data_IF_581924702502
#
_entry.id   IF_581924702502
#
_cell.length_a   1.000
_cell.length_b   1.000
_cell.length_c   1.000
_cell.angle_alpha   90.00
_cell.angle_beta   90.00
_cell.angle_gamma   90.00
#
_symmetry.space_group_name_H-M   'P 1'
#
loop_
_entity.id
_entity.type
_entity.pdbx_description
1 polymer ?
#
# COMPACT_ATOMS: atom_id res chain seq x y z
N UNK A 1 -38.71 14.36 0.23
CA UNK A 1 -37.89 13.68 -1.92
C UNK A 1 -37.69 15.28 -2.38
N UNK A 2 -36.33 15.69 -2.70
CA UNK A 2 -35.65 16.65 -3.09
C UNK A 2 -35.37 16.42 -4.91
N UNK A 3 -35.98 17.03 -5.56
CA UNK A 3 -36.03 16.83 -6.73
C UNK A 3 -34.63 17.15 -7.64
N UNK A 4 -34.21 16.01 -7.87
CA UNK A 4 -32.55 16.21 -8.72
C UNK A 4 -32.30 17.32 -9.39
N UNK A 5 -32.73 18.06 -10.09
CA UNK A 5 -33.81 18.59 -11.09
C UNK A 5 -33.17 20.36 -11.03
N UNK A 6 -33.15 20.66 -9.19
CA UNK A 6 -32.99 22.27 -8.70
C UNK A 6 -31.44 22.17 -9.21
N UNK A 7 -30.41 20.86 -9.35
CA UNK A 7 -29.28 21.35 -8.81
C UNK A 7 -28.48 20.87 -9.92
N UNK A 8 -28.78 20.49 -10.67
CA UNK A 8 -28.01 19.93 -12.15
C UNK A 8 -28.80 20.55 -13.30
N UNK A 9 -28.29 21.59 -13.22
CA UNK A 9 -28.93 22.94 -14.61
C UNK A 9 -28.69 21.95 -16.39
N UNK A 10 -27.16 21.22 -16.27
CA UNK A 10 -27.27 20.31 -17.28
C UNK A 10 -27.00 19.05 -17.32
N UNK A 11 -27.00 18.25 -18.12
CA UNK A 11 -27.43 16.70 -18.11
C UNK A 11 -25.85 16.56 -18.47
N UNK A 12 -25.16 15.75 -17.53
CA UNK A 12 -23.75 15.82 -18.33
C UNK A 12 -23.35 14.60 -19.35
N UNK A 13 -25.02 13.73 -19.51
CA UNK A 13 -24.75 12.95 -20.90
C UNK A 13 -25.27 13.78 -22.20
N UNK A 14 -26.17 14.38 -21.96
CA UNK A 14 -26.01 15.61 -23.37
C UNK A 14 -24.96 15.79 -23.72
N UNK A 15 -23.94 16.59 -23.00
CA UNK A 15 -22.71 16.93 -23.50
C UNK A 15 -21.20 16.55 -23.59
N UNK A 16 -21.71 15.04 -23.83
CA UNK A 16 -20.98 13.73 -23.78
C UNK A 16 -19.78 13.61 -22.30
N UNK A 17 -20.50 14.13 -21.89
CA UNK A 17 -19.56 13.16 -20.50
C UNK A 17 -20.06 11.86 -19.94
N UNK A 18 -18.93 10.88 -19.27
CA UNK A 18 -19.45 10.20 -18.67
C UNK A 18 -20.31 10.95 -17.40
N UNK A 19 -21.41 10.04 -17.17
CA UNK A 19 -22.32 10.22 -15.85
C UNK A 19 -21.43 10.04 -14.55
N UNK A 20 -22.16 11.81 -13.74
CA UNK A 20 -21.05 11.68 -12.45
C UNK A 20 -20.60 11.12 -11.70
N UNK A 21 -19.63 10.52 -12.12
CA UNK A 21 -18.26 10.42 -11.18
C UNK A 21 -17.95 11.19 -9.85
N UNK A 22 -18.15 10.58 -8.66
CA UNK A 22 -18.17 11.07 -7.54
C UNK A 22 -16.57 11.27 -7.23
N UNK A 23 -15.70 12.77 -7.76
CA UNK A 23 -14.68 12.43 -7.73
C UNK A 23 -14.10 12.45 -6.39
N UNK A 24 -13.59 11.89 -5.46
CA UNK A 24 -13.39 11.28 -4.42
C UNK A 24 -11.51 12.07 -4.25
N UNK A 25 -11.47 12.66 -3.23
CA UNK A 25 -10.24 13.35 -2.32
C UNK A 25 -10.20 13.90 -0.93
N UNK A 26 -9.39 14.25 -0.69
CA UNK A 26 -9.47 15.12 0.81
C UNK A 26 -10.33 14.95 1.84
N UNK A 27 -11.47 15.76 1.09
CA UNK A 27 -12.33 16.15 1.85
C UNK A 27 -13.48 14.92 1.57
N UNK A 28 -13.62 14.08 0.83
CA UNK A 28 -14.09 12.99 0.63
C UNK A 28 -14.71 12.40 1.98
N UNK A 29 -15.94 12.25 2.70
CA UNK A 29 -16.60 11.11 3.62
C UNK A 29 -16.24 9.49 3.28
N UNK A 30 -16.96 9.12 4.21
CA UNK A 30 -16.86 7.54 4.30
C UNK A 30 -18.22 7.16 3.89
N UNK A 31 -19.08 7.81 3.76
CA UNK A 31 -20.76 7.62 2.28
C UNK A 31 -19.90 7.47 1.24
N UNK A 32 -19.48 8.96 0.89
CA UNK A 32 -18.97 8.99 -0.63
C UNK A 32 -17.69 7.77 -1.09
N UNK A 33 -17.16 7.61 0.08
CA UNK A 33 -16.31 5.96 -0.37
C UNK A 33 -17.07 5.06 -0.40
N UNK A 34 -18.35 4.55 0.17
CA UNK A 34 -18.75 3.77 0.30
C UNK A 34 -19.73 3.38 -0.72
N UNK A 35 -20.49 4.47 -1.58
CA UNK A 35 -20.56 4.53 -2.81
C UNK A 35 -20.06 4.45 -3.73
N UNK A 36 -18.98 4.80 -3.88
CA UNK A 36 -17.99 4.59 -5.29
C UNK A 36 -17.64 2.96 -5.45
N UNK A 37 -17.16 2.43 -4.25
CA UNK A 37 -16.90 1.51 -4.39
C UNK A 37 -17.63 0.36 -4.15
N UNK A 38 -19.56 0.57 -3.76
CA UNK A 38 -20.60 -0.24 -4.29
C UNK A 38 -20.64 0.05 -5.89
N UNK A 39 -20.49 1.25 -6.24
CA UNK A 39 -20.91 1.03 -7.98
C UNK A 39 -19.69 0.31 -8.68
N UNK A 40 -18.66 0.31 -7.92
CA UNK A 40 -17.36 -0.48 -8.43
C UNK A 40 -17.90 -1.59 -8.20
N UNK A 41 -18.50 -2.15 -7.58
CA UNK A 41 -19.05 -3.73 -7.25
C UNK A 41 -18.34 -4.10 -6.26
N UNK A 42 -17.86 -3.44 -5.51
CA UNK A 42 -17.32 -3.74 -3.63
C UNK A 42 -18.32 -3.75 -2.75
N UNK A 43 -18.84 -4.65 -2.48
CA UNK A 43 -20.00 -4.42 -1.15
C UNK A 43 -18.81 -4.87 0.24
N UNK A 44 -18.91 -3.73 1.07
CA UNK A 44 -17.95 -3.92 2.13
C UNK A 44 -18.67 -3.89 3.24
N UNK A 45 -18.74 -4.77 4.69
CA UNK A 45 -19.20 -4.50 5.81
C UNK A 45 -18.71 -2.92 6.72
N UNK A 46 -19.06 -2.91 7.79
CA UNK A 46 -18.80 -1.69 8.61
C UNK A 46 -17.27 -1.65 9.04
N UNK A 47 -16.43 -2.81 9.72
CA UNK A 47 -15.04 -2.78 9.85
C UNK A 47 -14.32 -3.08 8.23
N UNK A 48 -14.78 -3.87 7.43
CA UNK A 48 -14.16 -3.51 6.21
C UNK A 48 -13.70 -2.18 5.28
N UNK A 49 -15.19 -1.29 5.39
CA UNK A 49 -14.97 0.24 5.26
C UNK A 49 -14.15 0.73 5.86
N UNK A 50 -14.22 0.57 7.43
CA UNK A 50 -13.05 1.62 7.82
C UNK A 50 -11.53 1.47 7.87
N UNK A 51 -11.56 -0.26 7.61
CA UNK A 51 -9.98 0.03 7.19
C UNK A 51 -9.61 0.30 5.62
N UNK A 52 -10.48 0.14 4.80
CA UNK A 52 -10.28 0.98 3.27
C UNK A 52 -10.33 2.40 3.52
N UNK A 53 -11.44 3.08 4.59
CA UNK A 53 -11.12 4.44 4.11
C UNK A 53 -9.99 5.17 5.01
N UNK A 54 -9.65 4.53 5.99
CA UNK A 54 -8.36 4.56 6.78
C UNK A 54 -6.85 4.52 5.80
N UNK A 55 -7.01 3.82 4.47
CA UNK A 55 -5.85 3.51 3.52
C UNK A 55 -6.24 4.80 2.48
N UNK A 56 -7.30 4.68 2.29
CA UNK A 56 -8.14 6.11 1.33
C UNK A 56 -7.69 7.05 1.87
N UNK A 57 -7.58 7.77 3.17
CA UNK A 57 -7.46 9.13 3.45
C UNK A 57 -5.80 9.36 3.45
N UNK A 58 -5.20 8.14 3.65
CA UNK A 58 -3.91 8.61 3.75
C UNK A 58 -3.24 8.58 1.97
N UNK A 59 -4.24 8.07 1.39
CA UNK A 59 -3.87 7.99 -0.32
C UNK A 59 -4.66 9.25 -0.53
N UNK A 60 -5.50 9.90 -0.65
CA UNK A 60 -6.12 11.16 -0.42
C UNK A 60 -5.25 11.97 -0.18
N UNK A 61 -4.44 12.15 1.06
CA UNK A 61 -3.90 13.19 1.51
C UNK A 61 -2.53 13.27 0.52
N UNK A 62 -1.86 12.20 -0.27
CA UNK A 62 -1.03 12.38 -1.06
C UNK A 62 -1.04 12.71 -2.45
N UNK A 63 -2.46 12.23 -2.93
CA UNK A 63 -2.90 12.76 -4.48
C UNK A 63 -3.90 13.36 -4.30
N UNK A 64 -3.85 14.24 -5.28
CA UNK A 64 -5.14 15.91 -5.00
C UNK A 64 -6.70 15.14 -5.54
N UNK A 65 -6.24 13.74 -6.22
CA UNK A 65 -7.80 13.18 -6.79
C UNK A 65 -7.30 12.05 -6.74
N UNK A 66 -8.54 11.35 -6.27
CA UNK A 66 -8.19 9.37 -5.95
C UNK A 66 -9.32 8.83 -7.21
N UNK A 67 -8.55 8.50 -7.90
CA UNK A 67 -9.37 7.50 -9.36
C UNK A 67 -10.27 6.33 -9.37
N UNK A 68 -10.86 5.81 -10.10
CA UNK A 68 -11.58 4.51 -9.32
C UNK A 68 -9.99 3.35 -9.74
N UNK A 69 -9.25 3.62 -10.90
CA UNK A 69 -8.24 2.79 -10.34
C UNK A 69 -7.45 2.31 -9.28
N UNK A 70 -7.19 3.47 -8.63
CA UNK A 70 -6.40 3.93 -7.66
C UNK A 70 -7.53 3.06 -6.35
N UNK A 71 -9.13 3.06 -6.53
CA UNK A 71 -9.75 2.74 -5.44
C UNK A 71 -9.69 0.52 -5.76
N UNK A 72 -9.50 0.62 -7.06
CA UNK A 72 -9.38 -0.61 -7.56
C UNK A 72 -8.33 -1.61 -7.39
N UNK A 73 -7.02 -1.00 -7.63
CA UNK A 73 -5.91 -1.29 -6.70
C UNK A 73 -5.58 -1.31 -4.81
N UNK A 74 -6.35 -0.31 -4.21
CA UNK A 74 -6.44 -0.62 -3.01
C UNK A 74 -6.83 -1.39 -2.46
N UNK A 75 -8.41 -1.65 -3.40
CA UNK A 75 -9.10 -3.50 -3.12
C UNK A 75 -8.30 -4.37 -3.60
N UNK A 76 -7.73 -4.22 -4.31
CA UNK A 76 -6.95 -5.59 -4.80
C UNK A 76 -5.74 -5.81 -3.62
N UNK A 77 -5.22 -4.70 -3.11
CA UNK A 77 -3.96 -4.72 -2.56
C UNK A 77 -4.73 -5.52 -0.98
N UNK A 78 -5.79 -4.65 -0.87
CA UNK A 78 -6.40 -5.00 0.55
C UNK A 78 -6.88 -7.15 0.23
N UNK A 79 -7.24 -7.34 -0.65
CA UNK A 79 -8.14 -8.98 -0.84
C UNK A 79 -6.77 -9.84 -0.80
N UNK A 80 -5.36 -9.22 -1.52
CA UNK A 80 -3.66 -10.06 -1.28
C UNK A 80 -3.07 -9.97 0.08
N UNK A 81 -3.60 -8.92 0.84
CA UNK A 81 -2.30 -8.48 2.07
C UNK A 81 -3.56 -9.30 3.58
N UNK A 82 -4.56 -9.79 2.90
CA UNK A 82 -5.96 -9.77 4.43
C UNK A 82 -5.39 -11.34 4.31
N UNK A 83 -4.67 -12.08 3.89
CA UNK A 83 -4.38 -13.55 4.18
C UNK A 83 -3.14 -13.19 4.92
N UNK A 84 -2.30 -12.32 4.95
CA UNK A 84 -1.03 -12.51 6.08
C UNK A 84 -1.17 -11.77 7.44
N UNK A 85 -0.79 -13.13 8.23
CA UNK A 85 -0.68 -12.30 9.25
C UNK A 85 0.35 -11.23 9.41
N UNK A 86 0.11 -10.26 10.04
CA UNK A 86 0.73 -9.01 10.44
C UNK A 86 1.92 -9.39 12.07
N UNK A 87 2.99 -9.89 11.87
CA UNK A 87 3.52 -10.43 12.84
C UNK A 87 5.03 -9.15 13.02
N UNK A 88 5.50 -8.57 12.00
CA UNK A 88 6.01 -6.74 12.17
C UNK A 88 5.34 -5.92 11.41
N UNK A 89 5.25 -4.89 11.96
CA UNK A 89 4.52 -3.78 11.10
C UNK A 89 5.52 -2.66 10.91
N UNK A 90 5.57 -1.78 9.80
CA UNK A 90 6.34 -0.89 9.28
C UNK A 90 5.79 0.05 9.72
N UNK A 91 6.12 0.80 10.62
CA UNK A 91 5.34 1.90 11.46
C UNK A 91 6.09 3.39 10.83
N UNK A 92 7.64 3.34 10.34
CA UNK A 92 7.85 4.55 9.37
C UNK A 92 9.17 3.89 8.65
N UNK A 93 8.99 4.64 7.40
CA UNK A 93 10.34 4.57 6.98
C UNK A 93 11.13 6.06 6.13
N UNK A 94 12.47 6.24 6.27
CA UNK A 94 12.78 7.56 5.82
C UNK A 94 14.08 7.02 4.85
N UNK A 95 14.43 7.67 3.82
CA UNK A 95 15.62 7.34 2.72
C UNK A 95 16.37 8.74 2.38
N UNK A 96 17.13 8.54 2.66
CA UNK A 96 18.41 9.88 2.08
C UNK A 96 19.32 9.07 0.83
N UNK A 97 19.04 10.22 -0.27
CA UNK A 97 19.94 8.86 -1.39
C UNK A 97 19.83 10.62 -2.29
N UNK A 98 21.12 10.32 -3.51
CA UNK A 98 21.90 11.43 -3.61
C UNK A 98 22.61 10.85 -5.41
N UNK A 99 22.99 11.55 -5.70
CA UNK A 99 24.17 11.00 -6.82
C UNK A 99 25.49 11.14 -6.54
N UNK A 100 25.70 11.14 -5.28
CA UNK A 100 27.36 11.13 -4.49
C UNK A 100 27.46 11.02 -3.09
N UNK A 101 25.86 10.57 -2.70
CA UNK A 101 25.38 10.11 -1.51
C UNK A 101 25.39 9.07 -1.39
N UNK A 102 25.69 8.19 -0.12
CA UNK A 102 25.64 7.09 0.29
C UNK A 102 23.98 6.69 0.87
N UNK A 103 23.42 6.46 -0.10
CA UNK A 103 21.93 5.68 0.27
C UNK A 103 21.94 5.21 1.69
N UNK A 104 21.08 6.09 2.32
CA UNK A 104 21.25 5.30 3.50
C UNK A 104 18.94 5.59 4.13
N UNK A 105 18.53 4.48 4.47
CA UNK A 105 17.72 4.16 5.05
C UNK A 105 17.45 4.20 6.45
N UNK A 106 16.12 4.82 7.59
CA UNK A 106 16.20 4.25 8.24
C UNK A 106 14.24 3.64 8.49
N UNK A 107 14.48 3.33 9.39
CA UNK A 107 13.02 2.16 9.67
C UNK A 107 12.76 2.04 11.09
N UNK A 108 11.62 2.25 11.08
CA UNK A 108 10.70 2.39 12.44
C UNK A 108 10.04 1.14 12.37
N UNK A 109 10.18 0.13 13.32
CA UNK A 109 9.21 -1.04 13.18
C UNK A 109 8.85 -1.96 14.42
N UNK A 110 7.76 -2.05 13.99
CA UNK A 110 6.53 -2.65 15.48
C UNK A 110 6.70 -4.11 15.51
N UNK A 111 7.57 -4.85 16.68
CA UNK A 111 7.89 -5.86 17.15
C UNK A 111 6.25 -6.54 17.49
N UNK A 112 6.31 -7.98 17.20
CA UNK A 112 5.14 -8.83 17.77
C UNK A 112 4.88 -8.48 19.38
N UNK A 113 5.46 -7.91 19.88
CA UNK A 113 5.68 -7.56 21.33
C UNK A 113 5.11 -6.17 21.80
N UNK A 114 4.97 -5.36 20.51
CA UNK A 114 4.37 -4.18 20.30
C UNK A 114 5.66 -3.17 20.95
N UNK A 115 7.04 -3.80 20.58
CA UNK A 115 8.02 -3.02 20.77
C UNK A 115 8.19 -2.24 19.46
N UNK A 116 8.71 -1.25 19.94
CA UNK A 116 9.25 0.53 18.51
C UNK A 116 10.52 0.01 18.39
N UNK A 117 10.91 -0.34 17.20
CA UNK A 117 12.17 -0.95 16.90
C UNK A 117 12.80 0.36 15.90
N UNK A 118 14.04 0.95 16.31
CA UNK A 118 14.47 1.75 14.87
C UNK A 118 15.58 1.26 14.72
N UNK A 119 16.25 1.21 13.37
CA UNK A 119 17.54 1.02 12.77
C UNK A 119 17.98 1.46 11.66
N UNK A 120 19.09 1.75 10.51
CA UNK A 120 19.43 1.92 9.92
C UNK A 120 20.57 1.11 9.08
N UNK A 121 20.27 1.75 7.54
CA UNK A 121 21.32 0.96 6.96
C UNK A 121 21.61 1.95 5.69
N UNK A 122 22.79 1.70 5.43
CA UNK A 122 23.25 1.68 4.08
C UNK A 122 22.96 0.77 2.74
N UNK A 123 23.14 0.99 1.57
CA UNK A 123 22.51 0.34 0.79
C UNK A 123 23.43 0.75 -0.68
N UNK A 124 23.28 -0.46 -1.34
CA UNK A 124 23.84 0.40 -2.98
C UNK A 124 23.10 1.14 -3.70
N UNK A 125 21.74 0.95 -3.55
CA UNK A 125 20.71 2.45 -3.55
C UNK A 125 19.62 2.37 -2.60
N UNK A 126 18.68 3.17 -2.91
CA UNK A 126 17.22 3.46 -1.85
C UNK A 126 16.40 2.13 -1.30
N UNK A 127 16.07 1.32 -2.43
CA UNK A 127 15.59 -0.03 -1.88
C UNK A 127 16.39 -1.04 -1.03
N UNK A 128 17.72 -1.09 -1.45
CA UNK A 128 19.15 -1.89 -1.19
C UNK A 128 18.75 -1.35 0.74
N UNK A 129 19.47 -0.29 0.87
CA UNK A 129 19.33 0.23 1.96
C UNK A 129 17.67 -0.02 2.76
N UNK A 130 16.95 0.38 2.37
CA UNK A 130 15.48 -0.44 3.08
C UNK A 130 15.37 -1.57 3.57
N UNK A 131 16.32 -2.53 2.46
CA UNK A 131 15.83 -3.85 3.08
C UNK A 131 17.09 -4.57 3.93
N UNK A 132 18.08 -3.95 3.76
CA UNK A 132 19.05 -4.17 4.80
C UNK A 132 18.86 -3.41 6.36
N UNK A 133 18.20 -2.49 6.25
CA UNK A 133 17.48 -1.87 7.68
C UNK A 133 16.70 -2.57 8.37
N UNK A 134 15.70 -2.86 7.44
CA UNK A 134 14.65 -4.42 7.56
C UNK A 134 14.71 -5.36 8.60
N UNK A 135 15.81 -6.17 7.43
CA UNK A 135 16.71 -6.89 7.96
C UNK A 135 17.44 -7.27 9.07
N UNK A 136 17.92 -6.10 9.38
CA UNK A 136 18.77 -5.87 10.56
C UNK A 136 17.88 -5.83 11.80
N UNK A 137 16.43 -5.19 11.68
CA UNK A 137 15.97 -5.02 12.79
C UNK A 137 14.82 -6.82 13.42
N UNK A 138 14.88 -6.96 11.71
CA UNK A 138 13.88 -8.60 11.67
C UNK A 138 14.77 -9.62 11.93
N UNK A 139 16.10 -9.65 11.91
CA UNK A 139 17.17 -10.56 11.98
C UNK A 139 16.40 -12.14 11.04
N UNK A 140 15.68 -12.04 10.39
CA UNK A 140 15.59 -13.20 9.23
C UNK A 140 16.60 -12.94 8.10
N UNK A 141 17.34 -14.37 7.81
CA UNK A 141 18.02 -14.74 6.70
C UNK A 141 17.13 -14.91 5.92
N UNK A 142 17.07 -14.01 4.35
CA UNK A 142 16.72 -14.32 2.97
C UNK A 142 17.39 -13.54 1.76
N UNK A 143 17.07 -14.17 0.63
CA UNK A 143 17.52 -13.80 -0.68
C UNK A 143 15.90 -13.10 -1.54
N UNK A 144 16.24 -12.36 -1.80
CA UNK A 144 15.40 -11.80 -2.68
C UNK A 144 15.80 -12.24 -4.06
N UNK A 145 14.71 -12.55 -4.89
CA UNK A 145 14.66 -13.41 -6.44
C UNK A 145 14.33 -12.33 -7.33
N UNK A 146 12.98 -11.96 -6.83
CA UNK A 146 12.61 -10.83 -7.87
C UNK A 146 11.94 -9.33 -7.40
N UNK A 147 12.22 -8.56 -8.10
CA UNK A 147 11.94 -7.04 -7.90
C UNK A 147 11.08 -6.30 -9.03
N UNK A 148 10.01 -6.53 -9.46
CA UNK A 148 8.80 -5.87 -10.24
C UNK A 148 8.09 -4.55 -9.67
N UNK A 149 8.08 -4.08 -10.44
CA UNK A 149 7.69 -2.25 -9.68
C UNK A 149 6.42 -2.43 -11.08
N UNK A 150 4.78 -2.25 -10.95
CA UNK A 150 4.10 -1.82 -12.30
C UNK A 150 3.85 -0.40 -11.61
N UNK A 151 3.23 0.74 -12.53
CA UNK A 151 2.35 1.52 -12.38
C UNK A 151 1.16 1.33 -12.49
N UNK A 152 0.21 1.81 -11.49
CA UNK A 152 -1.13 0.99 -11.71
C UNK A 152 -1.96 2.40 -12.46
N UNK A 153 -1.78 3.84 -12.47
CA UNK A 153 -2.04 4.40 -12.24
C UNK A 153 -1.42 5.87 -13.27
N UNK A 154 -2.13 7.05 -14.17
CA UNK A 154 -1.21 7.49 -15.18
C UNK A 154 -1.34 8.72 -14.07
N UNK A 155 -0.03 9.86 -14.23
CA UNK A 155 -0.01 10.90 -13.86
C UNK A 155 1.44 11.08 -12.70
N UNK A 156 1.61 12.01 -12.19
CA UNK A 156 3.32 12.62 -11.43
C UNK A 156 3.28 11.36 -9.85
N UNK A 157 1.89 11.47 -9.62
CA UNK A 157 1.33 10.94 -8.66
C UNK A 157 0.73 9.82 -8.88
N UNK A 158 1.00 8.84 -9.53
CA UNK A 158 1.23 7.54 -9.80
C UNK A 158 1.14 6.33 -8.46
N UNK A 159 0.22 5.68 -8.66
CA UNK A 159 0.34 4.88 -7.30
C UNK A 159 1.12 3.48 -8.39
N UNK A 160 1.87 3.43 -7.82
CA UNK A 160 2.94 2.14 -7.90
C UNK A 160 2.89 0.75 -7.34
N UNK A 161 2.37 -0.06 -8.00
CA UNK A 161 2.37 -1.64 -7.16
C UNK A 161 3.78 -1.78 -7.19
N UNK A 162 4.84 -2.52 -6.13
CA UNK A 162 5.44 -3.48 -5.88
C UNK A 162 5.15 -4.81 -5.74
N UNK A 163 5.93 -5.73 -6.47
CA UNK A 163 5.82 -7.41 -6.25
C UNK A 163 6.89 -7.48 -5.74
N UNK A 164 7.92 -8.29 -5.07
CA UNK A 164 9.02 -8.89 -4.60
C UNK A 164 8.44 -10.11 -4.31
N UNK A 165 10.13 -11.43 -4.74
CA UNK A 165 9.76 -12.15 -4.39
C UNK A 165 11.23 -12.60 -3.34
N UNK A 166 10.91 -13.24 -2.36
CA UNK A 166 11.88 -13.68 -1.61
C UNK A 166 12.15 -15.09 -0.98
N UNK A 167 13.35 -15.89 -1.03
CA UNK A 167 13.65 -17.14 -0.73
C UNK A 167 14.56 -17.42 0.50
N UNK A 168 13.76 -18.34 1.12
CA UNK A 168 14.31 -18.49 2.39
C UNK A 168 13.68 -19.95 2.46
N UNK A 169 14.95 -20.82 3.17
CA UNK A 169 14.74 -22.47 3.63
C UNK A 169 14.05 -23.24 1.87
N UNK A 170 14.49 -22.52 1.45
CA UNK A 170 14.02 -23.32 0.04
C UNK A 170 12.35 -22.69 -0.64
N UNK A 171 12.09 -22.31 0.22
CA UNK A 171 10.92 -21.99 -0.05
C UNK A 171 10.73 -20.55 -0.43
N UNK A 172 9.85 -20.24 -1.65
CA UNK A 172 9.32 -18.85 -2.01
C UNK A 172 8.33 -17.76 -1.63
N UNK A 173 8.27 -16.74 -0.91
CA UNK A 173 7.50 -16.23 -0.55
C UNK A 173 7.22 -14.61 -1.44
N UNK A 174 5.86 -14.06 -1.63
CA UNK A 174 5.59 -13.25 -2.65
C UNK A 174 4.95 -12.17 -1.79
N UNK A 175 5.88 -10.63 -1.72
CA UNK A 175 5.02 -9.78 -1.33
C UNK A 175 4.77 -8.90 -1.97
N UNK A 176 3.60 -8.06 -1.36
CA UNK A 176 2.90 -6.50 -2.52
C UNK A 176 3.07 -5.64 -1.37
N UNK A 177 3.34 -4.21 -2.23
CA UNK A 177 2.67 -3.26 -1.86
C UNK A 177 2.71 -2.04 -2.50
N UNK A 178 1.49 -1.38 -2.42
CA UNK A 178 1.48 -0.06 -3.46
C UNK A 178 1.71 1.08 -2.54
N UNK A 179 1.93 2.04 -2.91
CA UNK A 179 1.98 3.47 -2.61
C UNK A 179 2.19 4.20 -3.77
N UNK A 180 2.20 6.26 -3.67
CA UNK A 180 2.80 6.95 -4.57
C UNK A 180 4.35 6.68 -4.32
N UNK A 181 4.84 7.35 -3.43
CA UNK A 181 6.18 6.40 -3.35
C UNK A 181 6.82 4.97 -3.29
N UNK A 182 7.69 4.78 -4.44
CA UNK A 182 8.02 3.59 -4.91
C UNK A 182 9.15 2.76 -3.94
N UNK A 183 9.35 3.80 -3.21
CA UNK A 183 10.44 3.12 -1.67
C UNK A 183 9.22 2.68 -0.63
N UNK A 184 8.59 3.53 -0.39
CA UNK A 184 7.87 3.03 0.54
C UNK A 184 6.67 2.10 0.16
N UNK A 185 6.71 2.24 -0.84
CA UNK A 185 5.46 0.57 -1.53
C UNK A 185 6.66 -0.69 -1.44
N UNK A 186 8.09 -0.51 -1.89
CA UNK A 186 8.95 -1.52 -1.48
C UNK A 186 8.93 -1.70 -0.39
N UNK A 187 9.09 -1.13 0.77
CA UNK A 187 9.12 -1.32 2.35
C UNK A 187 7.77 -2.25 2.73
N UNK A 188 6.60 -1.82 1.89
CA UNK A 188 5.52 -2.55 2.58
C UNK A 188 5.85 -3.94 1.47
N UNK A 189 5.75 -3.78 0.77
CA UNK A 189 5.90 -5.65 -0.03
C UNK A 189 7.25 -6.31 -0.17
N UNK A 190 8.35 -5.70 1.04
CA UNK A 190 8.92 -6.45 1.35
C UNK A 190 8.70 -7.16 3.15
N UNK A 191 7.91 -5.83 3.87
CA UNK A 191 7.46 -6.57 5.25
C UNK A 191 6.44 -7.83 4.86
N UNK A 192 5.90 -7.41 3.95
CA UNK A 192 4.51 -8.57 3.57
C UNK A 192 5.12 -9.54 2.96
N UNK A 193 6.21 -9.77 2.53
CA UNK A 193 6.75 -11.12 2.37
C UNK A 193 7.47 -11.61 3.77
N UNK A 194 8.15 -10.94 4.05
CA UNK A 194 8.81 -11.53 5.37
C UNK A 194 7.27 -11.76 6.39
N UNK A 195 6.99 -11.50 6.68
CA UNK A 195 5.38 -11.54 7.60
C UNK A 195 4.98 -12.85 6.82
N UNK A 196 4.69 -13.89 6.01
CA UNK A 196 4.08 -14.63 5.17
C UNK A 196 5.40 -15.89 5.82
N UNK A 197 7.05 -15.57 5.45
CA UNK A 197 7.83 -16.13 5.25
C UNK A 197 7.57 -16.94 7.16
N UNK A 198 7.91 -15.96 7.98
CA UNK A 198 7.53 -16.01 9.62
C UNK A 198 6.27 -16.76 10.14
N UNK A 199 5.30 -16.84 9.33
CA UNK A 199 3.83 -17.15 9.37
C UNK A 199 4.00 -18.54 9.63
N UNK A 200 4.70 -19.12 8.38
CA UNK A 200 4.83 -20.60 8.20
C UNK A 200 5.98 -21.16 8.77
N UNK A 201 7.04 -20.37 9.40
CA UNK A 201 8.09 -20.84 10.61
C UNK A 201 7.20 -21.03 12.29
N UNK A 202 6.32 -20.37 12.19
CA UNK A 202 5.56 -20.23 13.57
C UNK A 202 4.28 -21.12 13.73
N UNK A 203 3.77 -22.21 12.61
CA UNK A 203 3.02 -23.23 12.36
C UNK A 203 3.66 -24.43 12.87
N UNK A 204 4.90 -24.57 12.06
CA UNK A 204 5.91 -25.71 11.76
C UNK A 204 6.46 -26.08 13.29
N UNK A 205 6.65 -25.04 14.48
CA UNK A 205 6.73 -25.21 15.50
C UNK A 205 5.77 -25.87 16.57
N UNK A 206 4.89 -25.99 16.52
CA UNK A 206 3.55 -26.02 17.35
C UNK A 206 3.24 -28.00 16.55
#
# INVERSE_FOLDING_TARGET
IKDKSTYEIIDPKSVGWPSNSIVLGKLSGRAGLRARLEELGYNLDQEELNEVFEAFKSLADRKREVTDQDLESLMSTRRRTADVPTIYELAHVQVSTGDHDVPTATVKITSPEGDEIIDAATGTGPVDAVYRAINRVIGVENRLTEFRVDAVTEGIDALGDVTIRIERNSDVFVGRGSDTDIIVASAKAYMNALNRALSVDSSQNK
#
